data_IF_303994732162
#
_entry.id   IF_303994732162
#
_cell.length_a   1.000
_cell.length_b   1.000
_cell.length_c   1.000
_cell.angle_alpha   90.00
_cell.angle_beta   90.00
_cell.angle_gamma   90.00
#
_symmetry.space_group_name_H-M   'P 1'
#
loop_
_entity.id
_entity.type
_entity.pdbx_description
1 polymer ?
#
# COMPACT_ATOMS: atom_id res chain seq x y z
N UNK A 1 -7.33 -13.65 7.70
CA UNK A 1 -7.53 -14.87 6.67
C UNK A 1 -6.56 -15.48 7.15
N UNK A 2 -6.98 -17.45 6.36
CA UNK A 2 -5.06 -18.09 5.94
C UNK A 2 -4.81 -17.66 4.83
N UNK A 3 -3.59 -17.24 5.04
CA UNK A 3 -2.56 -16.75 3.66
C UNK A 3 -2.61 -18.41 2.98
N UNK A 4 -3.13 -18.22 2.16
CA UNK A 4 -2.78 -19.42 0.51
C UNK A 4 -2.16 -19.08 -0.59
N UNK A 5 -1.51 -19.66 -1.02
CA UNK A 5 -0.87 -19.48 -2.83
C UNK A 5 -2.43 -18.41 -3.40
N UNK A 6 -3.34 -19.16 -3.34
CA UNK A 6 -4.21 -18.02 -3.95
C UNK A 6 -4.59 -16.92 -3.76
N UNK A 7 -4.38 -16.56 -2.52
CA UNK A 7 -4.41 -15.14 -1.80
C UNK A 7 -3.04 -14.26 -1.79
N UNK A 8 -2.16 -15.15 -1.74
CA UNK A 8 -0.59 -14.34 -2.21
C UNK A 8 -1.25 -13.60 -3.21
N UNK A 9 -0.89 -14.84 -4.29
CA UNK A 9 -1.55 -14.44 -6.11
C UNK A 9 -2.29 -13.44 -6.22
N UNK A 10 -3.34 -13.18 -5.51
CA UNK A 10 -4.82 -12.29 -5.83
C UNK A 10 -3.72 -11.12 -5.00
N UNK A 11 -3.07 -10.52 -3.97
CA UNK A 11 -2.51 -10.20 -3.32
C UNK A 11 -1.50 -9.52 -4.65
N UNK A 12 -0.51 -10.18 -5.04
CA UNK A 12 0.37 -9.74 -5.66
C UNK A 12 -0.29 -8.85 -7.10
N UNK A 13 -1.52 -9.04 -7.73
CA UNK A 13 -1.92 -8.80 -8.84
C UNK A 13 -3.37 -7.57 -8.34
N UNK A 14 -4.05 -7.62 -7.15
CA UNK A 14 -4.20 -6.64 -6.71
C UNK A 14 -3.26 -5.00 -6.71
N UNK A 15 -1.88 -5.52 -5.66
CA UNK A 15 -1.13 -4.20 -5.80
C UNK A 15 -0.68 -4.23 -7.01
N UNK A 16 -0.90 -4.95 -8.32
CA UNK A 16 -0.04 -4.10 -10.06
C UNK A 16 -1.19 -3.90 -10.18
N UNK A 17 -2.62 -4.04 -10.27
CA UNK A 17 -3.33 -3.33 -10.37
C UNK A 17 -3.72 -1.71 -10.05
N UNK A 18 -3.49 -1.42 -8.56
CA UNK A 18 -3.56 -0.51 -7.85
C UNK A 18 -2.20 0.72 -8.23
N UNK A 19 -1.21 0.13 -8.33
CA UNK A 19 0.15 0.64 -8.73
C UNK A 19 -0.19 1.20 -10.16
N UNK A 20 -0.77 0.23 -11.70
CA UNK A 20 -0.92 1.00 -12.43
C UNK A 20 -1.89 2.41 -12.91
N UNK A 21 -3.05 2.31 -11.99
CA UNK A 21 -3.93 2.77 -11.45
C UNK A 21 -3.29 4.57 -11.00
N UNK A 22 -2.48 4.21 -10.11
CA UNK A 22 -1.88 5.50 -9.53
C UNK A 22 -0.66 6.23 -10.04
N UNK A 23 -0.14 5.41 -11.35
CA UNK A 23 0.35 5.67 -11.99
C UNK A 23 2.02 5.34 -11.68
N UNK A 24 2.16 4.20 -10.35
CA UNK A 24 3.64 4.41 -9.76
C UNK A 24 4.51 3.70 -11.13
N UNK A 25 5.32 4.21 -11.16
CA UNK A 25 6.49 2.87 -11.79
C UNK A 25 6.62 1.66 -11.42
N UNK A 26 7.11 0.61 -11.98
CA UNK A 26 7.12 -0.48 -11.34
C UNK A 26 8.57 -0.99 -10.74
N UNK A 27 9.62 0.11 -10.86
CA UNK A 27 10.53 0.23 -10.31
C UNK A 27 10.38 0.71 -8.51
N UNK A 28 9.27 1.67 -8.73
CA UNK A 28 8.91 2.00 -6.82
C UNK A 28 8.08 1.05 -6.37
N UNK A 29 7.58 -0.29 -6.77
CA UNK A 29 6.47 -0.76 -5.87
C UNK A 29 7.24 -1.83 -4.91
N UNK A 30 6.78 -1.10 -3.59
CA UNK A 30 7.56 -1.67 -2.30
C UNK A 30 7.51 -3.07 -2.34
N UNK A 31 8.50 -4.00 -1.15
CA UNK A 31 8.47 -5.03 -1.31
C UNK A 31 7.25 -5.43 -0.24
N UNK A 32 6.80 -6.43 -1.02
CA UNK A 32 5.77 -6.93 -0.06
C UNK A 32 5.69 -8.17 1.39
N UNK A 33 5.43 -7.63 2.59
CA UNK A 33 5.75 -8.89 3.44
C UNK A 33 4.18 -8.99 4.06
N UNK A 34 3.72 -10.07 3.77
CA UNK A 34 2.74 -10.72 4.05
C UNK A 34 2.13 -11.26 5.56
N UNK A 35 3.15 -11.92 6.51
CA UNK A 35 3.30 -12.23 7.85
C UNK A 35 4.27 -11.41 8.70
N UNK A 36 3.37 -11.61 10.22
CA UNK A 36 4.53 -11.13 11.10
C UNK A 36 5.74 -11.85 11.42
N UNK A 37 6.03 -12.81 11.09
CA UNK A 37 6.98 -13.67 11.29
C UNK A 37 7.99 -13.07 10.19
N UNK A 38 7.61 -13.40 9.15
CA UNK A 38 8.16 -12.30 7.35
C UNK A 38 9.20 -10.96 8.44
N UNK A 39 8.09 -10.09 8.40
CA UNK A 39 8.37 -8.59 9.61
C UNK A 39 9.19 -8.86 10.42
N UNK A 40 9.78 -9.61 11.57
CA UNK A 40 10.07 -9.64 12.29
C UNK A 40 11.60 -10.65 11.89
N UNK A 41 11.75 -11.29 11.16
CA UNK A 41 12.98 -11.55 10.19
C UNK A 41 13.31 -10.95 10.10
N UNK A 42 12.95 -9.38 8.99
CA UNK A 42 14.06 -8.25 8.65
C UNK A 42 14.60 -7.52 9.73
N UNK A 43 15.93 -7.10 9.17
CA UNK A 43 17.07 -6.25 9.89
C UNK A 43 16.21 -4.61 10.58
N UNK A 44 16.38 -4.48 11.58
CA UNK A 44 15.59 -4.43 12.93
C UNK A 44 15.83 -2.53 12.45
N UNK A 45 16.73 -2.01 11.68
CA UNK A 45 17.01 -1.00 11.17
C UNK A 45 15.89 -0.67 10.06
N UNK A 46 15.48 -1.58 9.34
CA UNK A 46 14.21 -1.53 8.23
C UNK A 46 12.80 -1.59 9.00
N UNK A 47 12.43 -1.77 10.22
CA UNK A 47 11.08 -1.82 10.37
C UNK A 47 11.40 -0.92 11.98
N UNK A 48 12.60 -0.02 12.36
CA UNK A 48 12.51 0.99 13.96
C UNK A 48 11.34 1.57 14.27
N UNK A 49 10.73 0.92 15.51
CA UNK A 49 9.42 1.75 15.32
C UNK A 49 8.17 1.19 15.08
N UNK A 50 7.74 -0.17 14.39
CA UNK A 50 6.71 -0.37 13.84
C UNK A 50 6.79 -1.98 14.19
N UNK A 51 7.99 -2.50 14.40
CA UNK A 51 8.50 -3.80 15.07
C UNK A 51 7.34 -4.63 16.11
N UNK A 52 6.91 -3.28 17.28
CA UNK A 52 5.83 -3.87 18.40
C UNK A 52 5.15 -3.65 18.21
N UNK A 53 4.50 -3.01 17.35
CA UNK A 53 2.93 -2.39 16.80
C UNK A 53 2.12 -3.20 15.68
N UNK A 54 2.82 -3.93 14.86
CA UNK A 54 2.43 -4.41 13.98
C UNK A 54 1.00 -5.28 13.91
N UNK A 55 1.07 -5.58 15.15
CA UNK A 55 -0.15 -6.64 15.67
C UNK A 55 -1.48 -5.79 15.40
N UNK A 56 -1.35 -4.59 15.49
CA UNK A 56 -2.59 -3.28 16.23
C UNK A 56 -2.57 -3.03 14.78
N UNK A 57 -2.24 -3.18 13.90
CA UNK A 57 -2.26 -2.56 12.33
C UNK A 57 -2.93 -3.58 11.44
N UNK A 58 -3.70 -3.19 10.69
CA UNK A 58 -4.02 -4.10 9.09
C UNK A 58 -2.50 -3.73 7.98
N UNK A 59 -2.39 -2.88 7.65
CA UNK A 59 -1.30 -2.79 7.07
C UNK A 59 -0.43 -1.45 7.48
N UNK A 60 1.14 -1.68 7.21
CA UNK A 60 1.80 -0.58 7.06
C UNK A 60 3.17 -0.36 6.05
N UNK A 61 3.17 0.83 5.57
CA UNK A 61 4.43 1.37 4.83
C UNK A 61 5.68 1.61 4.93
N UNK A 62 6.85 1.67 4.53
CA UNK A 62 8.01 2.55 5.38
C UNK A 62 8.95 3.03 3.78
N UNK A 63 8.47 4.41 3.77
CA UNK A 63 9.08 4.89 2.48
C UNK A 63 10.21 5.04 1.75
N UNK A 64 11.07 5.06 3.21
CA UNK A 64 12.28 5.12 2.98
C UNK A 64 13.20 3.48 2.78
N UNK A 65 12.81 2.32 3.24
CA UNK A 65 12.87 1.02 2.98
C UNK A 65 12.11 0.56 1.70
N UNK A 66 11.37 1.10 1.24
CA UNK A 66 10.67 0.71 -0.08
C UNK A 66 9.56 -1.00 0.59
N UNK A 67 9.28 -0.81 2.19
CA UNK A 67 8.45 -2.13 2.40
C UNK A 67 7.09 -2.04 2.69
N UNK A 68 6.39 -2.50 2.62
CA UNK A 68 5.02 -2.63 2.95
C UNK A 68 4.85 -3.91 3.75
N UNK A 69 4.23 -3.54 4.42
CA UNK A 69 3.20 -4.78 5.76
C UNK A 69 2.36 -5.27 5.45
N UNK A 70 1.73 -6.59 5.21
CA UNK A 70 0.07 -6.50 5.22
C UNK A 70 0.18 -7.69 6.09
N UNK A 71 -1.06 -7.41 7.13
CA UNK A 71 -1.13 -8.26 7.99
C UNK A 71 -2.52 -9.53 7.61
N UNK A 72 -1.90 -9.96 6.31
CA UNK A 72 -3.14 -10.71 6.05
C UNK A 72 -4.19 -11.99 7.26
N UNK A 73 -3.58 -12.39 8.25
CA UNK A 73 -4.13 -13.25 9.42
C UNK A 73 -5.18 -12.15 9.83
N UNK A 74 -4.70 -10.83 10.00
CA UNK A 74 -5.76 -9.62 11.41
C UNK A 74 -7.11 -9.59 10.13
N UNK A 75 -7.13 -9.51 8.68
CA UNK A 75 -7.83 -9.33 7.92
C UNK A 75 -9.07 -10.31 7.26
N UNK A 76 -10.75 -10.02 7.62
CA UNK A 76 -11.98 -10.64 7.50
C UNK A 76 -11.98 -11.33 6.45
N UNK A 77 -12.03 -9.82 5.63
CA UNK A 77 -12.37 -10.61 3.95
C UNK A 77 -11.34 -9.57 3.33
N UNK A 78 -11.61 -9.90 1.19
CA UNK A 78 -10.51 -9.78 0.35
C UNK A 78 -10.98 -8.29 -0.21
N UNK A 79 -12.06 -7.83 0.46
CA UNK A 79 -12.51 -6.23 0.39
C UNK A 79 -11.71 -5.50 1.81
N UNK A 80 -11.84 -6.04 2.39
CA UNK A 80 -11.20 -5.04 3.59
C UNK A 80 -9.37 -5.64 3.42
N UNK A 81 -8.88 -6.02 2.93
CA UNK A 81 -7.80 -6.28 2.17
C UNK A 81 -7.02 -5.55 1.43
N UNK A 82 -8.26 -5.52 0.24
CA UNK A 82 -8.12 -3.81 -0.84
C UNK A 82 -8.20 -3.34 -0.55
N UNK A 83 -8.96 -2.57 0.58
CA UNK A 83 -9.31 -1.34 0.87
C UNK A 83 -7.88 -1.00 1.70
N UNK A 84 -6.70 -1.87 2.54
CA UNK A 84 -5.62 -1.08 3.12
C UNK A 84 -4.39 -1.31 2.63
N UNK A 85 -4.77 -2.14 1.48
CA UNK A 85 -3.59 -2.27 0.01
C UNK A 85 -3.64 -0.66 -0.32
N UNK A 86 -4.88 -0.16 -1.05
CA UNK A 86 -5.39 1.23 -1.32
C UNK A 86 -4.20 2.17 -0.64
N UNK A 87 -4.97 1.91 0.41
CA UNK A 87 -4.73 3.01 1.61
C UNK A 87 -2.97 3.36 1.58
N UNK A 88 -2.60 2.00 1.88
CA UNK A 88 -0.94 2.21 1.98
C UNK A 88 -0.01 2.76 0.96
N UNK A 89 -0.59 2.24 -0.41
CA UNK A 89 -0.04 2.81 -1.35
C UNK A 89 -0.48 3.94 -1.72
N UNK A 90 -1.39 4.76 -1.30
CA UNK A 90 -1.53 6.31 -1.23
C UNK A 90 -0.77 6.92 -0.76
N UNK A 91 -0.45 6.05 0.53
CA UNK A 91 -0.07 6.85 1.74
C UNK A 91 1.79 6.89 1.41
N UNK A 92 2.76 5.94 0.66
CA UNK A 92 3.56 5.53 0.41
C UNK A 92 3.80 6.92 -1.36
N UNK A 93 3.31 6.78 -2.32
CA UNK A 93 2.89 7.28 -3.59
C UNK A 93 2.76 8.82 -3.39
N UNK A 94 1.88 9.04 -2.83
CA UNK A 94 1.58 11.01 -2.44
C UNK A 94 1.58 10.94 -1.11
N UNK A 95 2.68 11.01 -0.42
CA UNK A 95 2.86 11.45 0.97
C UNK A 95 2.15 12.84 1.30
N UNK A 96 1.89 13.78 0.07
CA UNK A 96 1.17 15.37 0.24
C UNK A 96 -0.14 15.12 0.30
N UNK A 97 -0.82 14.27 0.39
CA UNK A 97 -2.17 14.15 -0.01
C UNK A 97 -2.41 14.20 1.40
N UNK A 98 -2.68 15.17 2.51
CA UNK A 98 -2.66 15.55 4.04
C UNK A 98 -4.01 15.88 4.16
N UNK A 99 -4.80 16.28 2.68
CA UNK A 99 -6.27 16.56 3.20
C UNK A 99 -6.97 15.10 2.89
N UNK A 100 -8.10 15.24 4.20
CA UNK A 100 -8.51 13.85 4.16
C UNK A 100 -9.57 13.47 2.92
N UNK A 101 -10.42 14.83 2.68
CA UNK A 101 -11.50 15.06 1.85
C UNK A 101 -10.55 14.29 0.12
N UNK A 102 -8.90 14.80 0.17
CA UNK A 102 -8.52 14.48 -1.65
C UNK A 102 -8.23 12.85 -1.38
N UNK A 103 -7.89 12.68 -0.06
CA UNK A 103 -7.45 11.10 0.28
C UNK A 103 -8.56 10.20 0.00
N UNK A 104 -10.16 10.76 0.66
CA UNK A 104 -11.24 8.94 0.19
C UNK A 104 -11.65 9.52 -1.02
N UNK A 105 -11.20 10.67 -1.66
CA UNK A 105 -11.87 10.98 -3.41
C UNK A 105 -11.13 9.97 -4.24
N UNK A 106 -9.52 10.01 -3.84
CA UNK A 106 -8.71 9.43 -4.82
C UNK A 106 -9.27 7.85 -4.04
N UNK A 107 -9.15 7.13 -2.97
CA UNK A 107 -9.59 6.10 -2.21
C UNK A 107 -10.65 5.33 -2.97
N UNK A 108 -11.67 5.93 -2.97
CA UNK A 108 -13.17 5.94 -3.68
C UNK A 108 -12.98 5.95 -5.17
N UNK A 109 -12.53 6.09 -5.79
CA UNK A 109 -12.12 6.42 -6.97
C UNK A 109 -11.00 4.87 -7.40
N UNK A 110 -10.14 5.04 -7.03
CA UNK A 110 -9.58 3.93 -6.82
C UNK A 110 -10.18 1.98 -6.76
N UNK A 111 -10.93 1.86 -6.09
CA UNK A 111 -11.97 1.34 -5.04
C UNK A 111 -13.26 0.76 -6.45
N UNK A 112 -13.76 1.71 -7.33
CA UNK A 112 -14.13 1.62 -8.66
C UNK A 112 -13.31 1.18 -9.75
N UNK A 113 -12.40 1.21 -9.79
CA UNK A 113 -10.89 0.92 -10.80
C UNK A 113 -11.10 2.05 -11.79
N UNK A 114 -10.58 3.40 -11.41
CA UNK A 114 -10.84 4.58 -12.03
C UNK A 114 -9.18 4.89 -12.10
N UNK A 115 -9.18 6.09 -13.03
CA UNK A 115 -7.26 6.38 -12.63
C UNK A 115 -7.18 7.82 -12.56
N UNK A 116 -7.29 8.09 -10.82
CA UNK A 116 -7.77 9.26 -10.33
C UNK A 116 -7.00 10.01 -10.72
N UNK A 117 -5.62 10.08 -11.56
CA UNK A 117 -4.66 11.25 -10.92
C UNK A 117 -4.88 11.30 -13.08
N UNK A 118 -6.08 11.62 -13.73
CA UNK A 118 -6.79 12.06 -15.14
C UNK A 118 -7.66 13.16 -14.65
N UNK A 119 -8.58 12.58 -13.55
CA UNK A 119 -9.66 13.61 -12.93
C UNK A 119 -9.10 14.37 -12.03
N UNK A 120 -8.18 14.11 -10.69
CA UNK A 120 -7.93 15.10 -9.68
C UNK A 120 -6.71 15.74 -10.76
N UNK A 121 -6.61 17.06 -10.20
CA UNK A 121 -5.60 18.31 -10.19
C UNK A 121 -4.72 17.98 -9.17
N UNK A 122 -4.23 17.11 -9.05
CA UNK A 122 -3.50 16.57 -7.76
C UNK A 122 -2.10 17.02 -8.29
N UNK A 123 -1.97 18.14 -7.48
CA UNK A 123 -0.60 18.69 -7.44
C UNK A 123 0.20 18.11 -6.35
N UNK A 124 0.39 17.05 -6.30
CA UNK A 124 1.05 16.38 -5.13
C UNK A 124 1.82 15.35 -6.46
N UNK A 125 3.04 16.26 -5.86
CA UNK A 125 4.60 16.59 -6.58
C UNK A 125 4.65 14.77 -6.69
N UNK A 126 4.58 14.55 -7.84
CA UNK A 126 4.77 12.96 -8.01
C UNK A 126 6.01 12.57 -8.11
N UNK A 127 6.78 11.91 -6.85
CA UNK A 127 8.12 11.39 -6.78
C UNK A 127 8.74 10.69 -8.29
N UNK A 128 8.51 11.56 -9.26
CA UNK A 128 9.02 11.79 -10.55
C UNK A 128 9.63 12.70 -11.09
N UNK A 129 11.08 12.60 -11.00
CA UNK A 129 12.03 13.48 -11.00
C UNK A 129 12.03 13.52 -12.54
N UNK A 130 11.65 14.92 -12.80
CA UNK A 130 11.57 15.39 -13.92
C UNK A 130 13.32 15.05 -14.66
N UNK A 131 13.20 13.82 -15.66
CA UNK A 131 14.63 13.99 -16.29
C UNK A 131 14.69 14.30 -17.79
#
# INVERSE_FOLDING_TARGET
MKLTEFRKAWIHNEIRCRVEQIGMPKQEIPRIILTRKEWLALPKELTHGLRTTTHKKLGTIRPRSRIMFLNVRSHRSLRQLRDTIIVELVHYWFPDLRHYSQFQQMKKALLKGKIPYKDFKIEATLKIPIE
#
